data_IF_413990946752
#
_entry.id   IF_413990946752
#
_cell.length_a   1.000
_cell.length_b   1.000
_cell.length_c   1.000
_cell.angle_alpha   90.00
_cell.angle_beta   90.00
_cell.angle_gamma   90.00
#
_symmetry.space_group_name_H-M   'P 1'
#
loop_
_entity.id
_entity.type
_entity.pdbx_description
1 polymer ?
#
# COMPACT_ATOMS: atom_id res chain seq x y z
N UNK A 1 -12.32 -15.86 -17.64
CA UNK A 1 -12.63 -15.66 -16.62
C UNK A 1 -11.99 -14.25 -15.93
N UNK A 2 -10.35 -14.18 -16.10
CA UNK A 2 -8.95 -13.31 -16.25
C UNK A 2 -9.78 -12.05 -16.56
N UNK A 3 -10.44 -12.09 -17.71
CA UNK A 3 -10.62 -10.65 -18.55
C UNK A 3 -12.04 -10.19 -17.91
N UNK A 4 -12.48 -11.05 -17.24
CA UNK A 4 -14.04 -10.28 -16.99
C UNK A 4 -13.83 -9.81 -15.57
N UNK A 5 -13.06 -10.37 -14.87
CA UNK A 5 -12.48 -9.79 -13.48
C UNK A 5 -12.47 -8.39 -13.74
N UNK A 6 -11.15 -8.48 -14.80
CA UNK A 6 -10.26 -7.31 -14.78
C UNK A 6 -11.44 -6.09 -15.64
N UNK A 7 -12.40 -6.26 -16.43
CA UNK A 7 -13.63 -5.28 -16.71
C UNK A 7 -13.99 -5.20 -15.62
N UNK A 8 -14.31 -5.60 -14.54
CA UNK A 8 -15.48 -5.67 -13.51
C UNK A 8 -14.48 -5.06 -12.35
N UNK A 9 -13.52 -4.94 -11.98
CA UNK A 9 -12.71 -4.46 -11.57
C UNK A 9 -11.90 -3.27 -11.39
N UNK A 10 -10.97 -2.99 -12.64
CA UNK A 10 -10.70 -1.58 -13.20
C UNK A 10 -11.13 -0.57 -12.59
N UNK A 11 -12.80 -0.20 -12.83
CA UNK A 11 -13.44 0.68 -12.38
C UNK A 11 -13.48 0.63 -11.21
N UNK A 12 -13.91 0.20 -10.19
CA UNK A 12 -13.24 0.16 -8.99
C UNK A 12 -11.96 0.44 -8.03
N UNK A 13 -11.48 0.04 -8.64
CA UNK A 13 -9.95 0.11 -8.36
C UNK A 13 -9.92 1.47 -8.23
N UNK A 14 -10.13 2.64 -8.17
CA UNK A 14 -10.30 4.12 -7.93
C UNK A 14 -11.26 4.26 -6.68
N UNK A 15 -12.07 3.64 -6.21
CA UNK A 15 -12.86 3.47 -5.03
C UNK A 15 -11.78 3.11 -3.66
N UNK A 16 -11.26 1.73 -4.51
CA UNK A 16 -10.32 0.98 -3.73
C UNK A 16 -8.91 2.18 -2.74
N UNK A 17 -8.17 2.73 -3.73
CA UNK A 17 -7.51 3.46 -3.54
C UNK A 17 -7.88 5.29 -2.39
N UNK A 18 -9.04 5.69 -2.94
CA UNK A 18 -9.41 6.60 -2.34
C UNK A 18 -10.34 5.62 -1.01
N UNK A 19 -10.51 5.23 -0.66
CA UNK A 19 -10.56 4.56 0.74
C UNK A 19 -9.47 4.68 1.87
N UNK A 20 -8.21 4.31 1.14
CA UNK A 20 -6.43 4.63 1.47
C UNK A 20 -6.57 6.17 1.91
N UNK A 21 -6.72 6.79 1.17
CA UNK A 21 -6.96 8.55 1.34
C UNK A 21 -7.48 9.09 2.16
N UNK A 22 -8.57 9.15 1.85
CA UNK A 22 -9.78 9.17 3.02
C UNK A 22 -10.69 8.02 3.78
N UNK A 23 -9.74 8.04 4.86
CA UNK A 23 -10.39 7.41 5.33
C UNK A 23 -11.66 6.74 5.98
N UNK A 24 -12.79 6.23 6.89
CA UNK A 24 -13.54 6.18 7.16
C UNK A 24 -13.79 6.78 8.52
N UNK A 25 -14.19 7.62 9.10
CA UNK A 25 -14.52 7.82 10.20
C UNK A 25 -14.53 7.19 11.40
N UNK A 26 -13.01 7.21 11.92
CA UNK A 26 -12.88 5.95 13.11
C UNK A 26 -12.82 7.05 14.29
N UNK A 27 -13.43 6.50 15.14
CA UNK A 27 -12.94 7.42 16.63
C UNK A 27 -11.50 7.15 17.01
N UNK A 28 -11.34 8.23 17.46
CA UNK A 28 -9.98 7.96 18.56
C UNK A 28 -9.95 6.36 19.37
N UNK A 29 -8.90 5.75 18.93
CA UNK A 29 -8.51 4.47 20.29
C UNK A 29 -7.88 4.50 21.59
N UNK A 30 -8.29 4.51 22.40
CA UNK A 30 -7.53 4.26 23.80
C UNK A 30 -6.89 3.12 23.81
N UNK A 31 -5.53 3.08 23.98
CA UNK A 31 -4.81 1.96 24.22
C UNK A 31 -3.89 1.95 25.23
N UNK A 32 -3.36 0.90 26.06
CA UNK A 32 -2.45 1.25 27.28
C UNK A 32 -2.33 2.73 27.32
N UNK A 33 -3.31 3.69 27.88
CA UNK A 33 -2.90 4.87 28.14
C UNK A 33 -2.34 5.57 26.71
N UNK A 34 -2.38 5.10 25.75
CA UNK A 34 -2.21 6.35 24.28
C UNK A 34 -3.41 6.48 23.76
N UNK A 35 -3.70 7.79 23.33
CA UNK A 35 -4.80 7.93 22.57
C UNK A 35 -3.84 7.68 21.05
N UNK A 36 -4.64 6.67 20.09
CA UNK A 36 -4.10 6.75 18.91
C UNK A 36 -4.95 7.28 18.01
N UNK A 37 -4.82 8.59 17.24
CA UNK A 37 -4.97 9.21 16.70
C UNK A 37 -5.73 9.03 15.14
N UNK A 38 -6.35 8.33 14.60
CA UNK A 38 -6.80 8.38 13.06
C UNK A 38 -6.00 6.98 12.91
N UNK A 39 -6.38 5.79 13.38
CA UNK A 39 -6.22 4.02 13.57
C UNK A 39 -6.17 3.93 12.27
N UNK A 40 -5.57 2.81 11.82
CA UNK A 40 -5.28 2.63 10.27
C UNK A 40 -6.68 1.72 9.83
N UNK A 41 -6.84 1.06 10.73
CA UNK A 41 -8.53 0.42 10.71
C UNK A 41 -8.43 -1.07 10.02
N UNK A 42 -9.35 -1.85 10.32
CA UNK A 42 -9.31 -3.29 9.48
C UNK A 42 -10.20 -2.98 8.15
N UNK A 43 -10.66 -1.97 7.69
CA UNK A 43 -11.18 -1.54 6.75
C UNK A 43 -9.94 -1.19 5.47
N UNK A 44 -9.14 -0.90 6.01
CA UNK A 44 -7.98 -0.14 5.17
C UNK A 44 -7.23 -1.13 4.76
N UNK A 45 -6.84 -1.93 6.23
CA UNK A 45 -5.99 -3.32 6.03
C UNK A 45 -6.94 -4.51 5.42
N UNK A 46 -8.12 -4.27 5.27
CA UNK A 46 -8.26 -5.53 4.15
C UNK A 46 -8.20 -5.07 2.73
N UNK A 47 -8.16 -3.60 2.20
CA UNK A 47 -8.17 -2.95 1.18
C UNK A 47 -6.58 -3.25 0.70
N UNK A 48 -5.80 -3.23 1.79
CA UNK A 48 -4.33 -3.53 1.31
C UNK A 48 -4.43 -5.45 0.96
N UNK A 49 -4.90 -6.26 1.99
CA UNK A 49 -5.01 -7.36 1.30
C UNK A 49 -5.24 -7.69 -0.11
N UNK A 50 -6.44 -6.95 -0.54
CA UNK A 50 -7.34 -6.97 -1.81
C UNK A 50 -5.92 -6.73 -2.63
N UNK A 51 -5.42 -5.40 -2.75
CA UNK A 51 -4.67 -5.32 -3.42
C UNK A 51 -3.54 -5.83 -3.65
N UNK A 52 -2.70 -6.49 -2.70
CA UNK A 52 -1.76 -7.93 -2.98
C UNK A 52 -2.01 -8.47 -3.53
N UNK A 53 -3.55 -9.22 -3.63
CA UNK A 53 -4.03 -10.34 -3.90
C UNK A 53 -4.20 -9.92 -6.00
N UNK A 54 -4.67 -9.01 -6.37
CA UNK A 54 -4.90 -8.33 -6.92
C UNK A 54 -3.40 -8.14 -7.99
N UNK A 55 -2.24 -7.67 -7.31
CA UNK A 55 -1.07 -8.00 -7.64
C UNK A 55 -0.26 -9.29 -8.20
N UNK A 56 -0.70 -10.02 -7.25
CA UNK A 56 -0.48 -11.50 -7.17
C UNK A 56 -1.26 -12.15 -8.92
N UNK A 57 -2.40 -11.40 -9.20
CA UNK A 57 -2.39 -12.12 -10.76
C UNK A 57 -1.63 -11.81 -11.72
N UNK A 58 -0.73 -11.12 -11.55
CA UNK A 58 0.27 -10.40 -12.58
C UNK A 58 -0.42 -9.91 -13.77
N UNK A 59 -1.34 -9.13 -13.58
CA UNK A 59 -2.24 -8.27 -15.07
C UNK A 59 -1.96 -7.15 -15.23
N UNK A 60 -1.20 -6.96 -16.44
CA UNK A 60 -0.78 -5.73 -16.72
C UNK A 60 -1.85 -4.63 -16.86
N UNK A 61 -3.24 -4.95 -17.08
CA UNK A 61 -4.17 -3.71 -16.85
C UNK A 61 -4.21 -3.23 -15.63
N UNK A 62 -4.25 -4.25 -14.42
CA UNK A 62 -4.52 -4.24 -12.69
C UNK A 62 -3.19 -2.99 -12.78
N UNK A 63 -1.67 -3.93 -13.08
CA UNK A 63 -0.57 -2.70 -12.51
C UNK A 63 -0.13 -1.46 -13.48
N UNK A 64 -0.91 -1.35 -14.26
CA UNK A 64 -1.00 0.21 -15.16
C UNK A 64 -1.89 0.74 -14.79
N UNK A 65 -3.57 0.66 -14.34
CA UNK A 65 -4.28 0.86 -13.14
C UNK A 65 -3.40 1.71 -12.15
N UNK A 66 -2.95 0.15 -11.48
CA UNK A 66 -2.53 0.90 -10.05
C UNK A 66 -1.17 2.21 -10.58
N UNK A 67 -0.12 1.89 -11.39
CA UNK A 67 0.50 3.11 -11.34
C UNK A 67 0.22 4.61 -11.55
N UNK A 68 -1.03 4.57 -12.19
CA UNK A 68 -2.14 5.87 -12.40
C UNK A 68 -2.25 6.28 -11.34
N UNK A 69 -2.70 5.77 -10.55
CA UNK A 69 -3.42 6.01 -9.26
C UNK A 69 -2.45 6.56 -8.18
N UNK A 70 -0.94 6.15 -8.76
CA UNK A 70 -0.06 5.99 -7.65
C UNK A 70 -0.29 5.19 -6.41
N UNK A 71 -0.88 4.26 -6.15
CA UNK A 71 -1.70 3.35 -5.61
C UNK A 71 -0.19 2.94 -4.39
N UNK A 72 1.25 2.27 -4.84
CA UNK A 72 2.35 1.76 -4.46
C UNK A 72 2.89 2.91 -3.76
N UNK A 73 2.78 4.19 -3.94
CA UNK A 73 3.15 5.32 -3.40
C UNK A 73 2.33 5.52 -2.26
N UNK A 74 1.13 5.38 -2.29
CA UNK A 74 0.02 5.96 -1.11
C UNK A 74 0.64 4.72 -0.06
N UNK A 75 1.00 3.20 -0.70
CA UNK A 75 1.06 2.01 0.54
C UNK A 75 2.51 2.25 1.42
N UNK A 76 3.15 3.00 0.15
CA UNK A 76 4.51 3.02 0.70
C UNK A 76 4.55 4.52 1.69
N UNK A 77 3.79 4.82 1.73
CA UNK A 77 3.36 6.73 2.89
C UNK A 77 2.84 5.76 4.36
N UNK A 78 1.52 5.08 3.97
CA UNK A 78 0.99 4.50 4.67
C UNK A 78 2.29 3.43 5.50
N UNK A 79 3.05 2.42 5.22
CA UNK A 79 3.99 1.93 5.52
C UNK A 79 4.98 2.62 6.48
N UNK A 80 5.58 4.04 6.22
CA UNK A 80 6.35 4.50 7.16
C UNK A 80 5.51 5.45 8.01
N UNK A 81 4.15 5.90 7.66
CA UNK A 81 2.96 6.55 8.97
C UNK A 81 2.80 5.85 9.78
N UNK A 82 2.83 4.42 9.80
CA UNK A 82 1.92 3.44 10.56
C UNK A 82 3.11 2.13 11.21
N UNK A 83 3.98 2.98 11.69
CA UNK A 83 5.29 1.99 12.31
C UNK A 83 5.10 0.88 12.94
N UNK A 84 4.03 1.06 13.59
CA UNK A 84 3.58 -0.23 14.43
C UNK A 84 2.53 -0.91 13.94
N UNK A 85 2.26 -0.51 12.96
CA UNK A 85 1.08 -1.90 12.14
C UNK A 85 1.50 -2.98 11.40
N UNK A 86 2.37 -3.88 12.29
CA UNK A 86 2.50 -5.54 11.74
C UNK A 86 1.96 -6.12 10.80
N UNK A 87 0.65 -6.28 10.66
CA UNK A 87 -0.21 -6.12 9.42
C UNK A 87 -0.21 -5.55 8.20
N UNK A 88 -0.05 -4.06 8.35
CA UNK A 88 0.10 -3.11 7.27
C UNK A 88 0.94 -3.62 6.30
N UNK A 89 2.42 -3.28 7.14
CA UNK A 89 3.65 -4.04 7.09
C UNK A 89 3.96 -5.20 6.07
N UNK A 90 3.40 -6.37 7.09
CA UNK A 90 3.54 -7.68 6.34
C UNK A 90 2.18 -7.34 4.97
N UNK A 91 1.22 -6.81 4.51
CA UNK A 91 0.89 -6.79 3.42
C UNK A 91 1.09 -5.97 2.05
N UNK A 92 2.13 -4.95 2.91
CA UNK A 92 2.74 -3.74 1.74
C UNK A 92 3.90 -4.57 1.61
N UNK A 93 5.08 -5.22 2.34
CA UNK A 93 5.65 -6.29 1.76
C UNK A 93 5.48 -7.54 0.77
N UNK A 94 4.13 -7.79 1.13
CA UNK A 94 3.69 -9.07 -0.19
C UNK A 94 3.53 -8.28 -1.23
N UNK A 95 2.97 -6.96 -1.24
CA UNK A 95 2.47 -6.28 -2.38
C UNK A 95 3.82 -5.82 -2.78
N UNK A 96 5.12 -5.32 -2.52
CA UNK A 96 6.32 -5.40 -3.22
C UNK A 96 6.67 -7.06 -3.65
N UNK A 97 6.93 -7.65 -2.83
CA UNK A 97 7.24 -8.74 -3.28
C UNK A 97 6.71 -9.46 -5.05
N UNK A 98 4.86 -9.41 -4.58
CA UNK A 98 4.66 -10.04 -6.09
C UNK A 98 4.84 -8.69 -7.55
N UNK A 99 5.36 -7.58 -7.02
CA UNK A 99 6.03 -6.57 -8.01
C UNK A 99 7.28 -6.85 -8.49
N UNK A 100 8.32 -7.34 -7.63
CA UNK A 100 9.35 -7.13 -7.83
C UNK A 100 10.09 -8.33 -8.42
N UNK A 101 9.11 -9.78 -8.07
CA UNK A 101 9.62 -11.67 -8.06
C UNK A 101 8.26 -11.74 -9.00
N UNK A 102 7.76 -10.97 -9.63
CA UNK A 102 7.22 -11.80 -10.66
C UNK A 102 7.94 -12.43 -11.66
N UNK A 103 7.67 -13.43 -12.11
CA UNK A 103 8.56 -14.33 -12.87
C UNK A 103 8.17 -14.32 -14.54
N UNK A 104 6.62 -13.40 -14.63
CA UNK A 104 6.56 -13.45 -15.78
C UNK A 104 7.45 -12.30 -16.90
N UNK A 105 7.24 -12.50 -18.30
CA UNK A 105 7.95 -11.30 -19.52
C UNK A 105 8.47 -9.96 -18.64
N UNK A 106 9.76 -10.21 -18.31
CA UNK A 106 11.02 -8.88 -17.68
C UNK A 106 10.28 -8.10 -18.17
N UNK A 107 10.11 -8.02 -20.19
CA UNK A 107 9.96 -6.47 -20.72
C UNK A 107 8.33 -5.98 -19.93
N UNK A 108 7.36 -6.46 -19.83
CA UNK A 108 6.44 -6.34 -19.22
C UNK A 108 6.12 -5.64 -17.85
N UNK A 109 6.59 -6.25 -16.91
CA UNK A 109 6.64 -5.80 -15.81
C UNK A 109 7.82 -4.36 -15.91
N UNK A 110 8.59 -4.84 -16.44
CA UNK A 110 10.00 -3.55 -15.97
C UNK A 110 9.71 -2.41 -16.09
N UNK A 111 8.14 -1.36 -16.58
CA UNK A 111 7.87 -0.75 -16.63
C UNK A 111 7.01 -0.24 -15.65
N UNK A 112 6.44 -1.26 -14.61
CA UNK A 112 5.74 -1.01 -13.54
C UNK A 112 6.89 -1.38 -12.87
N UNK A 113 7.85 -1.60 -12.21
CA UNK A 113 9.06 -1.74 -11.47
C UNK A 113 9.55 -0.44 -11.27
N UNK A 114 10.13 0.38 -13.07
CA UNK A 114 10.44 1.57 -13.19
C UNK A 114 9.29 2.83 -12.24
N UNK A 115 8.49 2.45 -12.77
CA UNK A 115 7.30 3.63 -12.21
C UNK A 115 7.82 3.22 -10.49
N UNK A 116 7.49 1.92 -9.86
CA UNK A 116 7.85 2.28 -8.05
C UNK A 116 9.21 2.77 -7.89
N UNK A 117 10.40 2.02 -8.66
CA UNK A 117 11.40 2.69 -8.53
C UNK A 117 11.53 4.21 -8.85
N UNK A 118 11.22 4.91 -9.50
CA UNK A 118 11.45 6.01 -9.79
C UNK A 118 10.32 7.25 -9.87
N UNK A 119 9.21 7.00 -9.33
CA UNK A 119 7.47 7.68 -9.53
C UNK A 119 7.33 8.15 -8.37
N UNK A 120 7.23 6.61 -7.60
CA UNK A 120 6.59 6.34 -6.23
C UNK A 120 7.87 6.39 -5.07
N UNK A 121 9.50 7.36 -5.97
CA UNK A 121 10.26 7.54 -5.08
C UNK A 121 10.70 6.38 -4.13
N UNK A 122 10.82 5.03 -4.34
CA UNK A 122 10.90 3.96 -3.50
C UNK A 122 12.41 4.13 -2.39
N UNK A 123 13.11 4.26 -3.09
CA UNK A 123 14.89 4.89 -2.85
C UNK A 123 14.77 5.77 -1.70
N UNK A 124 14.27 6.80 -2.18
CA UNK A 124 14.15 8.16 -1.44
C UNK A 124 13.39 8.44 0.02
N UNK A 125 12.18 7.43 -0.19
CA UNK A 125 11.13 7.18 0.88
C UNK A 125 11.79 6.41 1.99
N UNK A 126 13.00 5.68 1.72
CA UNK A 126 13.27 4.57 2.84
C UNK A 126 14.50 5.26 3.46
N UNK A 127 15.16 6.36 2.46
CA UNK A 127 16.41 7.00 3.29
C UNK A 127 15.96 8.19 4.33
N UNK A 128 15.02 8.77 3.79
CA UNK A 128 14.16 10.03 4.35
C UNK A 128 13.68 9.21 5.84
N UNK A 129 13.40 7.93 5.72
CA UNK A 129 12.78 7.59 6.76
C UNK A 129 13.68 6.65 7.41
N UNK A 130 15.31 6.29 7.22
CA UNK A 130 15.66 5.98 8.05
C UNK A 130 16.25 6.75 9.10
N UNK A 131 16.49 8.16 9.00
CA UNK A 131 16.82 9.12 9.80
C UNK A 131 15.77 9.31 10.51
N UNK A 132 13.99 8.43 10.89
CA UNK A 132 13.36 8.80 11.66
C UNK A 132 12.95 7.82 12.63
N UNK A 133 14.26 6.97 13.07
CA UNK A 133 14.67 5.90 14.12
C UNK A 133 15.01 6.71 15.11
N UNK A 134 14.50 8.15 15.87
CA UNK A 134 15.20 8.87 17.07
C UNK A 134 14.22 8.71 18.04
N UNK A 135 15.17 8.71 19.17
CA UNK A 135 13.84 8.56 20.29
C UNK A 135 12.99 9.59 20.62
N UNK A 136 11.88 9.68 20.72
CA UNK A 136 11.04 10.24 21.71
C UNK A 136 10.21 11.29 20.63
N UNK A 137 8.99 10.87 19.32
CA UNK A 137 8.08 11.03 18.35
C UNK A 137 6.67 10.38 19.59
N UNK A 138 5.43 10.97 19.32
CA UNK A 138 4.27 10.26 19.43
C UNK A 138 4.70 9.63 18.66
N UNK A 139 4.38 7.86 19.36
CA UNK A 139 4.19 6.75 18.43
C UNK A 139 3.03 6.54 18.22
N UNK A 140 2.47 6.59 16.68
CA UNK A 140 1.40 6.30 15.88
C UNK A 140 0.91 4.84 16.31
N UNK A 141 0.22 4.38 17.06
CA UNK A 141 0.25 3.27 17.83
C UNK A 141 -1.15 2.23 17.33
N UNK A 142 -1.38 1.19 17.71
CA UNK A 142 -1.88 -0.05 16.71
C UNK A 142 -3.59 -0.09 17.32
N UNK A 143 -4.37 0.13 16.48
CA UNK A 143 -5.14 -1.24 16.15
C UNK A 143 -5.86 -1.09 14.64
#
# INVERSE_FOLDING_TARGET
>A
MAEILCITILPFLEHIHNVLLTPPKIESLESMGNVIENPFGNVRLQIVKLISSLLSMHNQQINERFAQLNTIKVLLDCFFCYELNNFLHTQVVQCFHEIMCCNHSIAENSTFIAHVIKDCKLIESILDNEACIKPGKSRKGFV
#
